data_IF_999622529698
#
_entry.id   IF_999622529698
#
_cell.length_a   1.000
_cell.length_b   1.000
_cell.length_c   1.000
_cell.angle_alpha   90.00
_cell.angle_beta   90.00
_cell.angle_gamma   90.00
#
_symmetry.space_group_name_H-M   'P 1'
#
loop_
_entity.id
_entity.type
_entity.pdbx_description
1 polymer ?
#
# COMPACT_ATOMS: atom_id res chain seq x y z
N UNK A 1 38.67 -21.91 -81.46
CA UNK A 1 37.44 -21.41 -82.19
C UNK A 1 35.91 -21.45 -81.13
N UNK A 2 35.65 -20.74 -80.97
CA UNK A 2 34.72 -20.14 -80.90
C UNK A 2 34.00 -20.23 -79.24
N UNK A 3 34.03 -19.64 -78.22
CA UNK A 3 33.44 -19.17 -77.23
C UNK A 3 32.33 -19.00 -77.09
N UNK A 4 31.35 -20.06 -76.50
CA UNK A 4 30.25 -19.83 -75.77
C UNK A 4 29.67 -19.06 -74.48
N UNK A 5 29.07 -18.18 -74.71
CA UNK A 5 29.14 -17.25 -73.30
C UNK A 5 27.78 -17.90 -72.61
N UNK A 6 27.14 -18.08 -71.03
CA UNK A 6 25.93 -18.66 -70.40
C UNK A 6 25.82 -17.48 -69.44
N UNK A 7 24.65 -17.20 -70.08
CA UNK A 7 24.28 -15.65 -69.70
C UNK A 7 23.33 -16.37 -68.56
N UNK A 8 23.36 -16.11 -67.27
CA UNK A 8 22.95 -16.60 -65.84
C UNK A 8 21.76 -15.22 -65.82
N UNK A 9 20.74 -15.74 -65.74
CA UNK A 9 19.71 -14.63 -65.10
C UNK A 9 19.13 -14.91 -63.92
N UNK A 10 19.84 -14.05 -62.79
CA UNK A 10 19.23 -13.95 -61.20
C UNK A 10 18.27 -13.11 -61.36
N UNK A 11 16.66 -13.99 -60.83
CA UNK A 11 15.77 -13.83 -61.01
C UNK A 11 15.56 -12.90 -59.13
N UNK A 12 15.71 -11.43 -58.99
CA UNK A 12 15.69 -10.94 -57.44
C UNK A 12 13.96 -11.02 -57.59
N UNK A 13 13.86 -11.79 -56.31
CA UNK A 13 12.48 -11.79 -55.77
C UNK A 13 12.29 -10.69 -54.92
N UNK A 14 11.72 -9.56 -54.96
CA UNK A 14 11.57 -8.54 -53.71
C UNK A 14 10.19 -8.80 -53.05
N UNK A 15 10.42 -9.01 -52.03
CA UNK A 15 10.26 -8.99 -50.93
C UNK A 15 9.22 -7.41 -50.83
N UNK A 16 7.84 -7.46 -51.01
CA UNK A 16 7.44 -6.01 -50.41
C UNK A 16 6.63 -6.58 -48.89
N UNK A 17 7.64 -5.62 -47.95
CA UNK A 17 7.09 -5.75 -46.51
C UNK A 17 6.21 -4.80 -46.32
N UNK A 18 5.15 -4.79 -46.43
CA UNK A 18 4.22 -4.11 -45.75
C UNK A 18 4.34 -3.87 -44.53
N UNK A 19 4.58 -3.32 -43.72
CA UNK A 19 4.65 -2.27 -42.83
C UNK A 19 2.90 -1.76 -42.57
N UNK A 20 2.11 -2.80 -41.81
CA UNK A 20 1.24 -2.33 -41.18
C UNK A 20 1.47 -1.27 -40.08
N UNK A 21 1.61 0.23 -40.39
CA UNK A 21 1.05 0.73 -39.16
C UNK A 21 -0.21 1.15 -38.68
N UNK A 22 -0.70 0.91 -37.70
CA UNK A 22 -1.85 0.52 -37.28
C UNK A 22 -1.53 2.27 -36.62
N UNK A 23 -2.76 3.01 -36.60
CA UNK A 23 -3.14 4.34 -36.20
C UNK A 23 -2.36 4.45 -34.59
N UNK A 24 -1.22 4.94 -34.62
CA UNK A 24 -0.78 5.32 -33.25
C UNK A 24 -2.13 6.74 -32.25
N UNK A 25 -2.66 6.61 -31.62
CA UNK A 25 -3.32 7.61 -30.73
C UNK A 25 -2.40 8.16 -30.19
N UNK A 26 -1.77 9.18 -31.00
CA UNK A 26 -0.68 10.46 -30.62
C UNK A 26 -1.41 11.20 -29.83
N UNK A 27 -1.99 11.58 -28.26
CA UNK A 27 -2.37 12.59 -27.85
C UNK A 27 -1.44 13.88 -28.49
N UNK A 28 -2.27 14.75 -29.35
CA UNK A 28 -1.82 15.91 -29.84
C UNK A 28 -1.33 16.82 -28.22
N UNK A 29 0.08 17.32 -28.27
CA UNK A 29 0.76 17.68 -27.51
C UNK A 29 0.16 19.28 -27.29
N UNK A 30 -0.43 20.18 -26.30
CA UNK A 30 -1.08 21.39 -26.71
C UNK A 30 -0.73 22.16 -27.58
N UNK A 31 -0.79 22.66 -28.08
CA UNK A 31 -0.54 23.81 -29.19
C UNK A 31 -0.63 25.07 -28.58
N UNK A 32 0.51 25.48 -27.94
CA UNK A 32 0.52 26.90 -27.28
C UNK A 32 0.40 28.07 -28.17
N UNK A 33 0.04 29.42 -28.06
CA UNK A 33 0.09 30.52 -28.66
C UNK A 33 1.69 30.88 -28.73
N UNK A 34 2.08 31.93 -29.75
CA UNK A 34 3.14 32.47 -29.52
C UNK A 34 4.02 33.37 -28.10
N UNK A 35 3.02 33.91 -27.78
CA UNK A 35 3.04 34.58 -26.65
C UNK A 35 2.82 34.02 -25.00
N UNK A 36 2.33 32.64 -25.05
CA UNK A 36 2.14 31.26 -24.51
C UNK A 36 3.92 30.47 -24.34
N UNK A 37 4.66 30.34 -25.50
CA UNK A 37 5.53 29.92 -25.46
C UNK A 37 6.61 30.09 -24.83
N UNK A 38 6.68 31.97 -25.04
CA UNK A 38 8.10 32.39 -23.97
C UNK A 38 7.70 32.26 -21.99
N UNK A 39 6.28 31.63 -21.84
CA UNK A 39 6.06 31.68 -20.59
C UNK A 39 6.10 29.84 -20.52
N UNK A 40 6.42 28.73 -21.29
CA UNK A 40 6.68 27.81 -21.06
C UNK A 40 7.58 27.48 -20.09
N UNK A 41 7.74 27.01 -18.59
CA UNK A 41 8.22 26.56 -17.86
C UNK A 41 8.71 25.46 -17.99
N UNK A 42 10.02 24.67 -17.28
CA UNK A 42 9.59 23.01 -17.08
C UNK A 42 8.62 22.93 -16.63
N UNK A 43 7.99 22.87 -15.30
CA UNK A 43 6.91 22.90 -14.97
C UNK A 43 5.68 23.14 -15.98
N UNK A 44 5.44 23.91 -16.39
CA UNK A 44 4.33 23.86 -17.23
C UNK A 44 4.75 23.13 -18.68
N UNK A 45 5.47 22.41 -18.97
CA UNK A 45 5.81 21.24 -19.98
C UNK A 45 5.33 19.94 -19.21
N UNK A 46 5.80 19.74 -18.07
CA UNK A 46 5.74 18.60 -17.00
C UNK A 46 3.83 18.41 -16.88
N UNK A 47 3.51 19.50 -16.42
CA UNK A 47 1.75 19.68 -16.26
C UNK A 47 1.05 19.06 -17.33
N UNK A 48 1.22 19.85 -18.71
CA UNK A 48 0.68 19.31 -19.65
C UNK A 48 0.86 17.96 -20.46
N UNK A 49 1.92 17.38 -20.35
CA UNK A 49 1.96 15.98 -20.23
C UNK A 49 1.58 15.04 -19.36
N UNK A 50 1.65 15.73 -18.36
CA UNK A 50 0.51 14.11 -16.85
C UNK A 50 -0.20 14.71 -16.99
N UNK A 51 -1.07 15.39 -16.78
CA UNK A 51 -2.21 16.15 -16.91
C UNK A 51 -3.61 15.15 -16.88
N UNK A 52 -3.42 15.11 -18.31
CA UNK A 52 -4.49 13.54 -19.20
C UNK A 52 -4.46 12.84 -18.54
N UNK A 53 -3.35 11.92 -17.83
CA UNK A 53 -3.78 10.89 -16.54
C UNK A 53 -3.70 10.81 -15.84
N UNK A 54 -3.98 12.13 -15.11
CA UNK A 54 -4.45 12.55 -13.38
C UNK A 54 -5.91 12.26 -13.27
N UNK A 55 -6.43 11.80 -13.03
CA UNK A 55 -7.94 11.58 -12.97
C UNK A 55 -8.62 12.00 -11.45
N UNK A 56 -9.68 12.06 -11.19
CA UNK A 56 -10.79 12.58 -10.18
C UNK A 56 -11.33 11.02 -9.89
N UNK A 57 -11.84 10.54 -8.42
CA UNK A 57 -12.41 9.64 -7.93
C UNK A 57 -12.73 10.13 -7.04
N UNK A 58 -14.33 9.46 -7.16
CA UNK A 58 -15.11 9.39 -6.31
C UNK A 58 -15.70 7.87 -5.59
N UNK A 59 -15.58 7.78 -4.47
CA UNK A 59 -16.06 6.99 -3.74
C UNK A 59 -17.22 6.76 -2.92
N UNK A 60 -18.31 6.04 -3.30
CA UNK A 60 -19.87 6.06 -2.57
C UNK A 60 -19.69 4.73 -1.74
N UNK A 61 -19.85 5.32 -0.43
CA UNK A 61 -19.57 4.11 0.83
C UNK A 61 -21.22 3.34 0.88
N UNK A 62 -20.89 2.13 1.25
CA UNK A 62 -22.05 1.30 1.39
C UNK A 62 -23.17 1.97 2.66
N UNK A 63 -24.12 2.15 2.57
CA UNK A 63 -25.21 2.77 3.75
C UNK A 63 -24.68 2.43 5.32
N UNK A 64 -24.47 3.31 5.91
CA UNK A 64 -24.05 2.96 7.75
C UNK A 64 -24.78 2.27 7.95
N UNK A 65 -24.09 1.05 8.54
CA UNK A 65 -24.82 0.71 10.07
C UNK A 65 -24.76 1.92 11.19
N UNK A 66 -25.19 2.19 11.69
CA UNK A 66 -24.60 3.12 12.92
C UNK A 66 -24.32 2.73 14.02
N UNK A 67 -22.97 2.47 13.74
CA UNK A 67 -21.15 3.02 14.89
C UNK A 67 -20.33 2.70 14.21
N UNK A 68 -19.79 3.49 13.77
CA UNK A 68 -18.88 3.75 12.97
C UNK A 68 -17.97 5.19 13.58
N UNK A 69 -16.77 4.39 14.49
CA UNK A 69 -15.87 5.74 14.75
C UNK A 69 -15.35 6.50 13.84
N UNK A 70 -15.47 7.57 13.33
CA UNK A 70 -14.58 8.54 12.48
C UNK A 70 -13.58 8.25 12.57
N UNK A 71 -12.85 7.61 11.24
CA UNK A 71 -11.47 7.81 11.55
C UNK A 71 -11.00 9.62 11.44
N UNK A 72 -10.10 9.71 11.81
CA UNK A 72 -8.94 10.92 11.50
C UNK A 72 -9.26 11.49 10.10
N UNK A 73 -9.35 10.76 9.03
CA UNK A 73 -9.15 10.85 7.81
C UNK A 73 -10.95 11.22 7.13
N UNK A 74 -12.14 10.84 7.82
CA UNK A 74 -12.93 10.85 8.21
C UNK A 74 -13.70 12.59 8.73
N UNK A 75 -12.81 12.74 9.73
CA UNK A 75 -12.79 14.11 10.31
C UNK A 75 -12.41 15.39 9.27
N UNK A 76 -11.11 15.29 8.59
CA UNK A 76 -10.43 15.81 7.69
C UNK A 76 -11.51 15.93 6.22
N UNK A 77 -12.38 14.93 5.75
CA UNK A 77 -13.30 15.23 4.58
C UNK A 77 -14.88 16.10 4.82
N UNK A 78 -14.75 16.10 6.17
CA UNK A 78 -16.13 16.57 6.53
C UNK A 78 -16.53 18.18 6.47
N UNK A 79 -16.43 18.60 5.31
CA UNK A 79 -16.81 19.77 4.85
C UNK A 79 -18.31 20.55 5.87
N UNK A 80 -18.22 21.47 6.74
CA UNK A 80 -19.11 21.69 7.18
C UNK A 80 -20.40 22.19 6.15
N UNK A 81 -21.59 21.50 6.01
CA UNK A 81 -22.76 22.00 5.82
C UNK A 81 -22.91 21.19 4.35
N UNK A 82 -21.98 20.10 3.86
CA UNK A 82 -22.74 18.76 3.29
C UNK A 82 -23.08 17.80 3.92
N UNK A 83 -24.77 17.30 3.24
CA UNK A 83 -25.35 16.17 4.11
C UNK A 83 -23.87 14.59 4.37
N UNK A 84 -23.82 14.24 5.37
CA UNK A 84 -22.95 13.02 5.70
C UNK A 84 -22.90 11.82 5.17
N UNK A 85 -23.09 11.82 3.60
CA UNK A 85 -23.49 10.77 2.86
C UNK A 85 -22.00 10.64 2.00
N UNK A 86 -21.88 9.85 2.62
CA UNK A 86 -21.44 8.76 2.05
C UNK A 86 -20.36 9.23 0.80
N UNK A 87 -19.20 10.03 0.62
CA UNK A 87 -18.40 9.95 -0.61
C UNK A 87 -17.35 10.43 -0.15
N UNK A 88 -16.09 9.51 -0.52
CA UNK A 88 -14.75 10.00 -0.48
C UNK A 88 -14.36 10.58 -1.51
N UNK A 89 -13.38 11.51 -1.68
CA UNK A 89 -13.06 12.37 -3.30
C UNK A 89 -11.65 12.37 -2.83
N UNK A 90 -11.33 11.55 -3.95
CA UNK A 90 -8.99 11.68 -4.30
C UNK A 90 -9.06 11.94 -5.72
N UNK A 91 -7.77 11.72 -6.03
CA UNK A 91 -7.11 11.97 -7.30
C UNK A 91 -6.78 10.72 -7.57
N UNK A 92 -6.35 10.06 -8.76
CA UNK A 92 -5.16 9.07 -9.44
C UNK A 92 -4.56 9.40 -10.28
N UNK A 93 -4.13 8.34 -10.75
CA UNK A 93 -2.78 8.53 -12.29
C UNK A 93 -3.05 7.40 -12.76
N UNK A 94 -3.69 7.18 -14.27
CA UNK A 94 -3.28 6.76 -14.77
C UNK A 94 -2.01 6.00 -15.18
N UNK A 95 -1.90 4.68 -14.60
CA UNK A 95 -0.16 3.91 -14.77
C UNK A 95 -0.01 2.95 -16.00
N UNK A 96 -0.83 2.83 -16.85
CA UNK A 96 -1.17 1.39 -17.68
C UNK A 96 -2.55 1.79 -18.33
N UNK A 97 -2.58 3.08 -19.41
CA UNK A 97 -3.65 2.83 -20.11
C UNK A 97 -4.31 1.99 -21.02
N UNK A 98 -3.42 0.71 -21.40
CA UNK A 98 -3.21 -0.43 -22.38
C UNK A 98 -4.78 -1.09 -21.16
N UNK A 99 -4.03 -1.33 -20.09
CA UNK A 99 -4.54 -2.26 -19.15
C UNK A 99 -6.10 -1.44 -18.97
N UNK A 100 -6.21 0.24 -18.96
CA UNK A 100 -6.77 1.16 -18.17
C UNK A 100 -6.82 0.64 -16.41
N UNK A 101 -5.44 0.79 -16.23
CA UNK A 101 -5.33 0.87 -14.47
C UNK A 101 -4.76 2.15 -13.86
N UNK A 102 -5.36 2.88 -12.80
CA UNK A 102 -5.36 3.68 -12.29
C UNK A 102 -4.64 3.43 -10.31
N UNK A 103 -3.83 4.03 -10.22
CA UNK A 103 -3.24 4.40 -9.10
C UNK A 103 -3.65 4.98 -8.05
N UNK A 104 -4.15 5.11 -7.14
CA UNK A 104 -4.30 5.88 -5.66
C UNK A 104 -4.22 4.93 -4.53
N UNK A 105 -4.90 6.11 -3.80
CA UNK A 105 -4.31 5.63 -2.32
C UNK A 105 -5.42 4.87 -1.70
N UNK A 106 -4.74 3.89 -0.92
CA UNK A 106 -6.15 3.34 -0.16
C UNK A 106 -7.20 3.74 0.37
N UNK A 107 -7.12 4.31 1.41
CA UNK A 107 -7.90 5.49 2.25
C UNK A 107 -8.74 5.76 1.18
N UNK A 108 -8.74 6.18 -0.24
CA UNK A 108 -9.44 6.65 -0.73
C UNK A 108 -10.66 5.63 -1.32
N UNK A 109 -10.66 4.37 -1.18
CA UNK A 109 -11.39 3.24 -1.84
C UNK A 109 -12.00 2.76 -1.12
N UNK A 110 -11.25 2.61 0.26
CA UNK A 110 -11.73 1.87 1.60
C UNK A 110 -13.38 2.06 2.02
N UNK A 111 -13.67 0.71 2.14
CA UNK A 111 -15.16 0.44 2.10
C UNK A 111 -16.50 1.16 1.18
N UNK A 112 -15.61 1.36 0.15
CA UNK A 112 -16.64 2.28 -1.28
C UNK A 112 -17.69 0.89 -1.77
N UNK A 113 -18.44 1.00 -1.73
CA UNK A 113 -19.71 0.33 -2.58
C UNK A 113 -19.68 0.42 -4.02
N UNK A 114 -19.06 1.63 -4.52
CA UNK A 114 -18.71 1.62 -6.33
C UNK A 114 -17.86 3.13 -6.25
N UNK A 115 -17.06 2.86 -7.15
CA UNK A 115 -16.02 4.31 -7.30
C UNK A 115 -16.42 4.21 -8.92
N UNK A 116 -16.67 5.73 -8.80
CA UNK A 116 -16.16 6.38 -10.35
C UNK A 116 -15.59 7.13 -10.27
N UNK A 117 -14.57 7.12 -11.88
CA UNK A 117 -13.32 7.90 -12.19
C UNK A 117 -13.71 8.60 -13.64
N UNK A 118 -13.07 10.24 -13.03
CA UNK A 118 -13.54 10.82 -14.10
C UNK A 118 -11.81 11.32 -14.57
N UNK A 119 -12.11 11.60 -16.05
CA UNK A 119 -10.94 12.17 -16.45
C UNK A 119 -11.10 13.41 -16.77
N UNK A 120 -9.85 14.33 -17.29
CA UNK A 120 -10.20 15.41 -17.66
C UNK A 120 -10.89 16.00 -18.73
N UNK A 121 -10.94 15.10 -19.36
CA UNK A 121 -11.71 15.21 -20.74
C UNK A 121 -13.10 14.97 -20.79
N UNK A 122 -13.79 14.65 -19.46
CA UNK A 122 -15.48 14.57 -18.94
C UNK A 122 -15.57 13.39 -19.05
N UNK A 123 -14.96 12.12 -19.30
CA UNK A 123 -15.27 11.01 -19.39
C UNK A 123 -15.76 10.52 -18.02
N UNK A 124 -16.29 9.70 -17.92
CA UNK A 124 -16.64 8.90 -16.66
C UNK A 124 -16.77 7.46 -16.86
N UNK A 125 -15.78 6.63 -15.97
CA UNK A 125 -16.15 5.38 -15.93
C UNK A 125 -16.37 4.61 -14.49
N UNK A 126 -16.73 3.80 -14.37
CA UNK A 126 -17.01 2.76 -12.94
C UNK A 126 -15.84 1.85 -13.26
N UNK A 127 -15.41 2.10 -11.75
CA UNK A 127 -14.19 0.94 -11.80
C UNK A 127 -14.01 -0.02 -10.78
N UNK A 128 -13.39 -0.83 -10.75
CA UNK A 128 -12.79 -2.40 -9.75
C UNK A 128 -11.90 -1.96 -8.89
N UNK A 129 -11.97 -2.58 -7.84
CA UNK A 129 -10.44 -2.41 -6.86
C UNK A 129 -9.72 -3.80 -7.38
N UNK A 130 -8.91 -3.34 -7.88
CA UNK A 130 -7.88 -4.87 -8.64
C UNK A 130 -7.21 -5.38 -6.94
N UNK A 131 -6.75 -4.63 -6.22
CA UNK A 131 -6.20 -4.33 -4.43
C UNK A 131 -6.07 -3.60 -4.63
N UNK A 132 -5.99 -3.88 -2.94
CA UNK A 132 -5.82 -2.49 -2.13
C UNK A 132 -4.59 -2.65 -1.00
N UNK A 133 -3.88 -2.17 -0.24
CA UNK A 133 -2.71 -2.32 0.63
C UNK A 133 -2.82 -1.20 1.63
N UNK A 134 -4.00 -1.05 2.56
CA UNK A 134 -3.77 -0.07 3.40
C UNK A 134 -2.73 0.03 4.43
N UNK A 135 -1.69 -0.34 4.48
CA UNK A 135 -0.59 -0.59 5.43
C UNK A 135 0.47 0.26 4.74
N UNK A 136 0.19 0.33 3.25
CA UNK A 136 0.86 1.11 2.27
C UNK A 136 0.20 2.31 1.81
N UNK A 137 -0.58 2.38 1.73
CA UNK A 137 -1.92 3.02 1.49
C UNK A 137 -1.92 3.49 0.23
N UNK A 138 -1.89 2.04 -0.43
CA UNK A 138 -1.61 2.34 -2.21
C UNK A 138 -2.71 0.95 -2.48
N UNK A 139 -3.58 1.28 -3.16
CA UNK A 139 -4.84 0.62 -4.18
C UNK A 139 -4.41 1.21 -5.88
N UNK A 140 -5.17 0.06 -6.46
CA UNK A 140 -4.84 -0.16 -7.80
C UNK A 140 -6.68 -0.41 -8.46
N UNK A 141 -6.96 0.42 -9.38
CA UNK A 141 -8.01 0.28 -9.60
C UNK A 141 -8.11 -0.28 -11.15
N UNK A 142 -9.12 -0.89 -11.87
CA UNK A 142 -9.60 -1.07 -13.50
C UNK A 142 -10.47 -0.52 -13.58
N UNK A 143 -10.54 0.26 -14.51
CA UNK A 143 -11.92 1.31 -15.07
C UNK A 143 -12.34 0.20 -16.35
N UNK A 144 -13.93 0.14 -15.94
CA UNK A 144 -14.84 -0.66 -16.97
C UNK A 144 -14.83 0.24 -18.15
N UNK A 145 -14.71 -1.01 -19.35
CA UNK A 145 -14.97 -0.20 -20.96
C UNK A 145 -14.07 0.73 -21.29
N UNK A 146 -13.35 1.35 -20.09
CA UNK A 146 -11.86 2.10 -21.14
C UNK A 146 -11.06 1.57 -21.52
N UNK A 147 -10.33 1.98 -22.96
CA UNK A 147 -9.54 1.74 -23.80
C UNK A 147 -8.73 2.78 -23.82
N UNK A 148 -7.32 2.60 -24.67
CA UNK A 148 -6.09 3.55 -24.94
C UNK A 148 -5.99 4.56 -24.41
N UNK A 149 -6.14 4.83 -23.09
CA UNK A 149 -6.07 5.83 -21.85
C UNK A 149 -4.40 6.51 -22.41
N UNK A 150 -4.54 7.73 -21.93
CA UNK A 150 -2.92 8.37 -21.78
C UNK A 150 -2.42 7.89 -20.35
N UNK A 151 -1.04 8.08 -19.60
CA UNK A 151 -0.70 6.92 -18.56
C UNK A 151 0.75 7.58 -18.28
N UNK A 152 1.17 7.94 -17.03
CA UNK A 152 2.34 8.45 -17.13
C UNK A 152 3.30 7.48 -16.58
N UNK A 153 4.36 7.69 -17.41
CA UNK A 153 5.43 6.45 -16.71
C UNK A 153 6.02 6.88 -15.19
N UNK A 154 5.87 5.85 -14.48
CA UNK A 154 6.71 5.38 -13.34
C UNK A 154 8.40 5.98 -13.05
N UNK A 155 8.49 7.35 -12.38
CA UNK A 155 10.29 7.64 -12.43
C UNK A 155 10.96 6.16 -11.76
N UNK A 156 12.22 6.84 -11.01
CA UNK A 156 13.10 6.37 -9.90
C UNK A 156 12.91 7.39 -8.64
N UNK A 157 12.73 6.64 -7.25
CA UNK A 157 12.67 7.84 -6.03
C UNK A 157 14.04 7.19 -5.31
N UNK A 158 14.93 6.30 -5.79
CA UNK A 158 15.90 5.83 -5.14
C UNK A 158 17.22 6.96 -5.11
N UNK A 159 17.11 7.64 -5.95
CA UNK A 159 18.28 8.76 -6.00
C UNK A 159 17.57 10.10 -5.86
N UNK A 160 16.61 10.48 -5.54
CA UNK A 160 16.17 11.55 -4.74
C UNK A 160 16.73 12.75 -4.10
N UNK A 161 16.97 13.79 -4.06
CA UNK A 161 17.66 14.81 -3.44
C UNK A 161 16.58 15.74 -2.74
N UNK A 162 16.94 16.11 -0.86
CA UNK A 162 16.73 17.13 -0.78
C UNK A 162 16.57 18.49 -1.44
N UNK A 163 15.92 19.17 -1.68
CA UNK A 163 15.56 21.15 -2.49
C UNK A 163 15.79 20.50 -3.84
N UNK A 164 15.30 19.37 -4.33
CA UNK A 164 14.55 18.93 -5.81
C UNK A 164 13.65 19.59 -5.98
N UNK A 165 13.54 20.40 -7.16
CA UNK A 165 11.81 21.21 -7.19
C UNK A 165 10.74 19.60 -7.58
N UNK A 166 9.53 19.77 -7.38
CA UNK A 166 8.48 18.90 -6.98
C UNK A 166 7.43 19.42 -7.64
N UNK A 167 6.73 19.04 -8.50
CA UNK A 167 4.65 19.46 -8.84
C UNK A 167 4.04 18.01 -8.48
N UNK A 168 3.44 18.56 -7.51
CA UNK A 168 2.12 17.98 -7.09
C UNK A 168 0.84 18.08 -8.24
N UNK A 169 0.06 17.12 -8.86
CA UNK A 169 -1.18 17.49 -9.26
C UNK A 169 -2.49 16.93 -8.47
N UNK A 170 -3.46 17.08 -8.14
CA UNK A 170 -4.52 16.81 -8.06
C UNK A 170 -5.73 17.00 -8.46
N UNK A 171 -7.06 16.30 -9.16
CA UNK A 171 -8.17 16.57 -9.21
C UNK A 171 -9.85 16.61 -8.57
N UNK A 172 -9.72 17.29 -7.35
CA UNK A 172 -10.45 16.97 -6.10
C UNK A 172 -11.51 17.11 -6.80
N UNK A 173 -12.42 18.31 -7.25
CA UNK A 173 -13.65 18.18 -8.28
C UNK A 173 -13.94 18.00 -8.88
N UNK A 174 -12.99 16.74 -9.92
CA UNK A 174 -13.20 16.70 -11.45
C UNK A 174 -13.82 17.63 -12.34
N UNK A 175 -13.31 19.04 -12.18
CA UNK A 175 -13.49 19.99 -13.42
C UNK A 175 -12.37 20.43 -13.66
N UNK A 176 -11.18 20.29 -12.93
CA UNK A 176 -9.99 21.04 -13.02
C UNK A 176 -8.67 20.91 -12.50
N UNK A 177 -7.90 20.89 -12.46
CA UNK A 177 -6.44 20.70 -12.28
C UNK A 177 -5.85 21.20 -10.73
N UNK A 178 -5.64 21.10 -10.12
CA UNK A 178 -5.13 21.96 -9.08
C UNK A 178 -3.72 21.64 -8.74
N UNK A 179 -2.78 22.52 -9.79
CA UNK A 179 -0.97 22.29 -9.19
C UNK A 179 -0.51 23.02 -8.24
N UNK A 180 0.52 22.58 -7.97
CA UNK A 180 1.02 22.84 -6.75
C UNK A 180 2.16 22.46 -6.85
N UNK A 181 3.21 23.41 -6.20
CA UNK A 181 5.15 23.34 -6.83
C UNK A 181 5.60 23.32 -5.16
N UNK A 182 6.69 22.86 -5.11
CA UNK A 182 7.63 22.89 -3.84
C UNK A 182 8.74 22.18 -4.47
N UNK A 183 9.65 21.85 -3.08
CA UNK A 183 10.78 20.97 -3.09
C UNK A 183 10.94 19.85 -2.15
N UNK A 184 11.25 18.91 -2.37
CA UNK A 184 11.53 17.80 -1.48
C UNK A 184 12.18 18.49 -0.22
N UNK A 185 11.69 18.39 0.56
CA UNK A 185 12.08 19.09 1.93
C UNK A 185 12.69 17.68 2.38
N UNK A 186 12.18 16.84 2.65
CA UNK A 186 13.62 15.73 3.76
C UNK A 186 12.60 13.98 2.40
N UNK A 187 13.51 13.36 3.42
CA UNK A 187 13.52 12.22 2.94
C UNK A 187 13.75 11.02 3.82
N UNK A 188 12.75 9.74 4.02
CA UNK A 188 12.96 8.68 4.76
C UNK A 188 11.94 8.89 5.94
N UNK A 189 11.22 9.80 5.61
CA UNK A 189 10.25 9.95 6.78
C UNK A 189 9.33 9.26 6.78
N UNK A 190 9.36 8.82 8.11
CA UNK A 190 8.51 8.26 9.32
C UNK A 190 6.92 8.87 9.97
N UNK A 191 6.08 8.66 9.79
CA UNK A 191 4.97 9.24 10.42
C UNK A 191 4.10 8.20 11.41
N UNK A 192 3.70 8.39 12.61
CA UNK A 192 2.78 7.84 13.19
C UNK A 192 1.69 8.54 12.64
N UNK A 193 0.63 7.70 12.72
CA UNK A 193 -0.93 7.97 12.69
C UNK A 193 -1.86 6.71 13.38
N UNK A 194 -3.38 7.22 13.85
CA UNK A 194 -3.95 6.37 14.35
C UNK A 194 -4.14 5.08 13.88
N UNK A 195 -3.98 5.06 12.15
CA UNK A 195 -4.42 3.52 11.70
C UNK A 195 -2.54 2.93 11.52
N UNK A 196 -2.01 3.26 12.11
CA UNK A 196 -0.11 2.62 11.71
C UNK A 196 0.66 3.79 11.17
N UNK A 197 1.66 3.12 11.45
CA UNK A 197 3.25 3.82 10.86
C UNK A 197 3.65 3.56 9.65
N UNK A 198 3.71 4.57 9.04
CA UNK A 198 3.68 5.33 7.57
C UNK A 198 5.36 5.49 7.77
N UNK A 199 6.40 4.82 6.85
CA UNK A 199 7.64 4.56 6.44
C UNK A 199 8.10 4.89 5.18
N UNK A 200 9.03 6.02 5.37
CA UNK A 200 10.30 6.21 4.25
C UNK A 200 9.45 6.74 3.38
N UNK A 201 8.64 7.62 3.92
CA UNK A 201 8.07 8.95 3.21
C UNK A 201 8.94 10.10 2.38
N UNK A 202 8.29 10.87 1.19
CA UNK A 202 8.78 11.72 0.60
C UNK A 202 8.01 12.92 1.65
N UNK A 203 8.78 14.01 1.72
CA UNK A 203 8.54 15.15 2.89
C UNK A 203 8.58 16.02 1.55
N UNK A 204 7.44 17.39 1.62
CA UNK A 204 7.38 18.29 0.54
C UNK A 204 6.96 19.58 1.36
N UNK A 205 7.35 20.80 0.68
CA UNK A 205 6.51 21.96 1.25
C UNK A 205 5.07 22.24 -0.14
N UNK A 206 5.52 21.59 -1.13
CA UNK A 206 4.24 21.61 -2.07
C UNK A 206 3.01 21.44 -1.57
N UNK A 207 2.05 22.14 -1.97
CA UNK A 207 0.59 22.04 -0.52
C UNK A 207 0.09 20.78 -0.89
N UNK A 208 0.15 19.67 -0.28
CA UNK A 208 -0.88 19.10 -0.33
C UNK A 208 -2.13 19.27 0.66
N UNK A 209 -3.09 18.78 -0.34
CA UNK A 209 -4.71 19.03 0.25
C UNK A 209 -5.16 18.01 -0.07
N UNK A 210 -6.93 17.82 0.88
CA UNK A 210 -7.66 17.20 0.70
C UNK A 210 -8.01 17.32 -1.06
N UNK A 211 -8.19 15.84 -1.67
CA UNK A 211 -8.27 16.36 -3.47
C UNK A 211 -6.77 15.88 -3.51
N UNK A 212 -5.90 15.87 -3.42
CA UNK A 212 -4.40 15.67 -4.17
C UNK A 212 -3.91 14.20 -3.61
N UNK A 213 -4.77 13.54 -2.63
CA UNK A 213 -4.53 12.72 -2.14
C UNK A 213 -4.71 10.94 -3.92
N UNK A 214 -3.71 10.84 -3.76
CA UNK A 214 -3.80 9.48 -4.51
C UNK A 214 -3.19 10.15 -5.92
N UNK A 215 -3.03 11.43 -5.99
CA UNK A 215 -2.76 12.14 -7.11
C UNK A 215 -1.14 11.71 -7.15
N UNK A 216 -0.33 12.46 -8.68
CA UNK A 216 1.18 12.22 -8.74
C UNK A 216 1.99 13.31 -7.66
N UNK A 217 2.88 12.62 -6.99
CA UNK A 217 4.20 13.57 -6.81
C UNK A 217 5.31 13.52 -8.20
N UNK A 218 5.60 15.10 -9.07
CA UNK A 218 6.21 15.28 -9.96
C UNK A 218 7.47 15.75 -9.89
N UNK A 219 8.41 14.99 -10.74
CA UNK A 219 9.90 15.96 -10.95
C UNK A 219 9.45 16.92 -12.23
N UNK A 220 10.76 17.84 -12.16
CA UNK A 220 10.51 18.73 -13.16
C UNK A 220 10.36 18.19 -14.38
N UNK A 221 10.91 17.05 -14.43
CA UNK A 221 10.96 16.29 -16.50
C UNK A 221 9.54 15.67 -16.34
N UNK A 222 8.64 15.41 -15.63
CA UNK A 222 7.06 15.14 -15.48
C UNK A 222 7.10 13.72 -14.90
N UNK A 223 8.31 13.18 -14.34
CA UNK A 223 7.93 11.67 -14.18
C UNK A 223 7.66 11.64 -12.34
N UNK A 224 6.95 10.37 -12.33
CA UNK A 224 6.30 10.19 -11.16
C UNK A 224 7.22 9.61 -10.72
N UNK A 225 7.50 10.47 -9.24
CA UNK A 225 8.41 10.02 -8.33
C UNK A 225 7.89 9.84 -7.09
N UNK A 226 6.29 10.09 -6.54
CA UNK A 226 5.84 9.61 -5.80
C UNK A 226 4.06 10.01 -5.58
N UNK A 227 3.33 9.46 -5.03
CA UNK A 227 1.97 9.69 -4.46
C UNK A 227 1.58 10.24 -3.35
N UNK A 228 1.09 11.41 -3.65
CA UNK A 228 0.21 12.18 -2.48
C UNK A 228 -0.31 11.92 -1.41
N UNK A 229 0.17 11.41 -0.32
CA UNK A 229 -0.85 11.51 0.90
C UNK A 229 -0.96 11.85 1.96
N UNK A 230 -2.21 12.63 2.68
CA UNK A 230 -2.42 13.70 3.24
C UNK A 230 -2.69 13.16 4.77
N UNK A 231 -1.51 12.68 5.10
CA UNK A 231 -1.63 11.65 6.08
C UNK A 231 -1.12 12.94 7.67
N UNK A 232 -0.96 14.03 7.06
CA UNK A 232 -0.37 14.76 8.40
C UNK A 232 -1.01 16.47 8.45
N UNK A 233 -1.91 16.25 9.18
CA UNK A 233 -3.02 17.87 9.82
C UNK A 233 -2.52 18.61 10.59
N UNK A 234 -1.80 18.21 11.45
CA UNK A 234 -0.93 19.40 12.79
C UNK A 234 0.12 20.47 11.98
N UNK A 235 0.65 20.70 10.54
CA UNK A 235 1.58 21.52 10.46
C UNK A 235 0.84 21.86 9.48
N UNK A 236 1.30 23.36 8.72
CA UNK A 236 1.06 24.18 7.37
C UNK A 236 2.33 23.98 6.67
N UNK A 237 2.46 23.53 5.06
CA UNK A 237 3.35 23.47 4.58
C UNK A 237 4.83 22.05 4.85
N UNK A 238 4.34 21.15 5.34
CA UNK A 238 4.65 19.58 5.20
C UNK A 238 3.41 18.94 4.71
N UNK A 239 3.68 18.74 3.58
CA UNK A 239 2.93 17.29 2.74
C UNK A 239 4.23 16.21 2.74
N UNK A 240 3.32 15.06 2.47
CA UNK A 240 3.68 13.43 2.12
C UNK A 240 3.38 12.91 0.82
N UNK A 241 4.43 12.25 0.49
CA UNK A 241 4.63 11.24 -0.74
C UNK A 241 4.45 10.14 -0.32
N UNK A 242 4.07 8.96 -1.06
CA UNK A 242 5.02 7.74 -0.86
C UNK A 242 5.59 7.39 -2.39
N UNK A 243 6.80 6.98 -2.13
CA UNK A 243 8.04 6.58 -3.30
C UNK A 243 7.25 5.89 -3.97
N UNK A 244 7.66 6.23 -5.35
CA UNK A 244 7.18 5.71 -6.47
C UNK A 244 7.65 4.48 -6.46
N UNK A 245 9.22 4.11 -6.38
CA UNK A 245 9.51 2.92 -6.36
C UNK A 245 8.76 1.50 -4.99
N UNK A 246 8.50 1.93 -3.89
CA UNK A 246 7.47 1.17 -2.88
C UNK A 246 6.14 1.38 -3.98
N UNK A 247 5.17 2.44 -4.40
CA UNK A 247 4.17 1.92 -4.89
C UNK A 247 4.35 1.49 -6.14
N UNK A 248 5.50 0.94 -6.91
CA UNK A 248 5.45 0.32 -8.33
C UNK A 248 5.56 -1.37 -7.40
N UNK A 249 6.74 -1.44 -6.36
CA UNK A 249 6.43 -3.08 -5.58
C UNK A 249 4.76 -3.53 -5.30
N UNK A 250 4.33 -2.09 -4.56
CA UNK A 250 2.75 -3.01 -4.54
C UNK A 250 1.99 -3.03 -5.60
N UNK A 251 2.58 -1.92 -6.23
CA UNK A 251 1.60 -2.77 -8.11
C UNK A 251 1.57 -3.83 -8.55
N UNK A 252 2.81 -3.85 -8.80
CA UNK A 252 3.56 -5.99 -9.29
C UNK A 252 2.69 -6.61 -8.41
N UNK A 253 3.23 -6.52 -7.01
CA UNK A 253 2.65 -8.04 -6.62
C UNK A 253 1.11 -8.11 -6.36
N UNK A 254 0.41 -6.93 -6.14
CA UNK A 254 -1.19 -6.68 -6.28
C UNK A 254 -1.83 -7.48 -8.00
N UNK A 255 -1.04 -6.76 -9.00
CA UNK A 255 -1.22 -7.37 -10.38
C UNK A 255 -0.92 -8.55 -10.65
N UNK A 256 0.50 -9.33 -9.82
CA UNK A 256 0.73 -10.74 -10.04
C UNK A 256 0.58 -11.85 -9.01
N UNK A 257 0.02 -11.61 -8.02
CA UNK A 257 -0.31 -12.02 -7.15
C UNK A 257 -1.75 -12.24 -6.28
N UNK A 258 -2.56 -10.71 -6.85
CA UNK A 258 -3.71 -10.23 -6.29
C UNK A 258 -3.49 -9.81 -4.79
N UNK A 259 -2.42 -9.82 -4.15
CA UNK A 259 -1.80 -9.03 -2.30
C UNK A 259 -0.53 -8.60 -2.40
N UNK A 260 0.06 -7.91 -1.22
CA UNK A 260 1.32 -7.82 -1.49
C UNK A 260 2.31 -9.00 0.04
N UNK A 261 3.34 -9.56 -0.26
CA UNK A 261 3.81 -10.40 0.54
C UNK A 261 4.20 -10.05 1.73
N UNK A 262 4.24 -10.60 2.92
CA UNK A 262 4.39 -10.14 4.02
C UNK A 262 5.66 -11.00 4.60
N UNK A 263 6.83 -10.12 5.20
CA UNK A 263 8.17 -10.50 5.11
C UNK A 263 8.09 -11.25 6.50
N UNK A 264 8.67 -11.78 6.85
CA UNK A 264 8.61 -12.95 8.60
C UNK A 264 9.78 -13.43 8.97
N UNK A 265 10.31 -13.21 9.69
CA UNK A 265 11.55 -13.32 10.85
C UNK A 265 11.11 -15.20 11.27
N UNK A 266 10.23 -15.58 11.47
CA UNK A 266 9.73 -16.70 12.19
C UNK A 266 10.12 -17.11 13.80
N UNK A 267 9.43 -15.74 14.55
CA UNK A 267 9.58 -15.19 15.95
C UNK A 267 8.50 -14.61 15.81
N UNK A 268 8.08 -14.95 17.81
CA UNK A 268 7.05 -14.56 18.48
C UNK A 268 7.90 -13.42 19.25
N UNK A 269 7.51 -12.31 19.57
CA UNK A 269 7.72 -11.33 20.35
C UNK A 269 6.70 -10.44 21.41
N UNK A 270 6.97 -9.88 22.28
CA UNK A 270 5.85 -8.89 22.66
C UNK A 270 6.30 -7.73 23.37
N UNK A 271 5.59 -6.55 23.70
CA UNK A 271 6.24 -5.38 23.92
C UNK A 271 7.11 -5.31 25.30
N UNK A 272 8.42 -4.71 25.32
CA UNK A 272 9.57 -4.46 26.64
C UNK A 272 8.35 -3.60 27.99
N UNK A 273 8.19 -4.88 28.95
CA UNK A 273 7.61 -3.92 30.47
C UNK A 273 8.75 -3.67 31.02
N UNK A 274 8.47 -2.59 31.98
CA UNK A 274 9.45 -2.13 32.74
C UNK A 274 10.36 -2.77 34.08
N UNK A 275 9.47 -4.19 34.23
CA UNK A 275 9.73 -5.19 35.10
C UNK A 275 10.61 -5.95 34.28
N UNK A 276 10.48 -6.04 32.99
CA UNK A 276 11.48 -6.62 31.96
C UNK A 276 13.22 -6.13 31.93
N UNK A 277 12.53 -4.92 31.57
CA UNK A 277 13.66 -3.77 31.47
C UNK A 277 14.63 -3.66 32.21
N UNK A 278 14.30 -3.70 33.51
CA UNK A 278 15.23 -3.77 34.74
C UNK A 278 16.05 -4.83 34.88
N UNK A 279 15.08 -6.42 35.03
CA UNK A 279 15.77 -7.87 34.77
C UNK A 279 17.22 -7.62 34.14
N UNK A 280 16.96 -7.53 32.50
CA UNK A 280 17.56 -7.47 31.40
C UNK A 280 18.64 -6.48 31.12
N UNK A 281 18.40 -5.18 31.97
CA UNK A 281 19.52 -3.97 32.31
C UNK A 281 19.30 -3.22 31.04
N UNK A 282 17.96 -3.36 30.48
CA UNK A 282 17.82 -2.09 29.12
C UNK A 282 17.94 -0.73 29.83
N UNK A 283 18.70 0.05 28.68
CA UNK A 283 18.66 1.42 29.13
C UNK A 283 17.50 1.79 28.93
N UNK A 284 16.50 1.42 28.31
CA UNK A 284 14.67 2.23 28.11
C UNK A 284 14.45 1.20 28.00
N UNK A 285 12.79 1.49 28.09
CA UNK A 285 11.71 0.42 28.42
C UNK A 285 10.86 0.42 26.92
N UNK A 286 12.14 -0.09 25.57
CA UNK A 286 11.39 0.36 24.79
C UNK A 286 12.09 -1.37 23.58
N UNK A 287 11.55 -1.48 22.77
CA UNK A 287 12.19 -2.54 21.89
C UNK A 287 10.83 -4.26 22.27
N UNK A 288 10.89 -4.97 21.10
CA UNK A 288 10.06 -6.09 21.09
C UNK A 288 11.11 -7.50 21.42
N UNK A 289 11.06 -7.42 22.88
CA UNK A 289 11.38 -9.06 23.76
C UNK A 289 10.74 -10.14 23.00
N UNK A 290 11.77 -10.79 22.46
CA UNK A 290 11.76 -12.32 21.63
C UNK A 290 11.16 -13.74 22.40
N UNK A 291 9.98 -13.81 22.33
CA UNK A 291 9.54 -14.86 23.22
C UNK A 291 9.36 -16.28 22.51
N UNK A 292 9.64 -16.48 21.50
CA UNK A 292 9.30 -17.84 20.48
C UNK A 292 10.41 -17.35 19.62
N UNK A 293 11.62 -18.83 19.19
CA UNK A 293 11.91 -18.68 17.73
C UNK A 293 11.54 -20.25 17.45
N UNK A 294 11.32 -19.85 15.81
CA UNK A 294 10.80 -21.10 15.50
C UNK A 294 11.92 -21.93 14.63
N UNK A 295 12.26 -23.21 14.90
CA UNK A 295 13.28 -23.99 14.39
C UNK A 295 13.47 -23.87 12.97
N UNK A 296 14.88 -23.96 12.58
CA UNK A 296 14.97 -24.07 10.53
C UNK A 296 14.27 -22.77 10.58
N UNK A 297 13.57 -21.39 11.13
CA UNK A 297 13.27 -20.21 10.71
C UNK A 297 14.09 -19.51 10.16
N UNK A 298 14.31 -18.38 9.74
CA UNK A 298 14.81 -17.07 9.38
C UNK A 298 15.65 -16.36 10.88
N UNK A 299 15.10 -16.56 12.15
CA UNK A 299 15.88 -15.36 12.77
C UNK A 299 16.40 -16.67 13.78
N UNK A 300 15.82 -18.24 13.72
CA UNK A 300 16.58 -19.25 14.44
C UNK A 300 18.22 -19.33 13.19
N UNK A 301 18.15 -19.56 12.05
CA UNK A 301 19.66 -19.45 11.49
C UNK A 301 20.58 -18.37 11.40
N UNK A 302 19.51 -17.39 11.53
CA UNK A 302 20.79 -15.78 12.22
C UNK A 302 21.12 -15.75 13.98
N UNK A 303 21.10 -17.00 14.48
CA UNK A 303 21.10 -17.20 16.17
C UNK A 303 20.51 -16.18 17.02
N UNK A 304 19.30 -15.78 16.69
CA UNK A 304 18.71 -15.40 17.69
C UNK A 304 17.81 -16.15 18.05
N UNK A 305 17.59 -16.25 19.86
CA UNK A 305 17.00 -16.63 20.64
C UNK A 305 15.85 -15.95 21.68
N UNK A 306 15.20 -16.49 22.18
CA UNK A 306 14.35 -16.44 23.32
C UNK A 306 14.91 -15.71 24.53
N UNK A 307 14.61 -14.43 24.76
CA UNK A 307 15.30 -13.29 25.58
C UNK A 307 15.77 -12.39 25.03
N UNK A 308 16.24 -12.26 23.72
CA UNK A 308 16.82 -11.36 22.96
C UNK A 308 15.80 -9.91 22.52
N UNK A 309 16.11 -8.91 23.11
CA UNK A 309 15.46 -7.79 22.66
C UNK A 309 15.78 -6.99 21.54
N UNK A 310 14.84 -6.84 20.34
CA UNK A 310 15.10 -6.32 19.51
C UNK A 310 14.94 -4.83 19.67
N UNK A 311 15.99 -3.35 19.36
CA UNK A 311 15.96 -2.70 19.89
C UNK A 311 15.58 -1.71 18.70
N UNK A 312 16.31 -1.87 17.02
CA UNK A 312 16.57 -1.36 16.02
C UNK A 312 16.18 -2.50 15.00
N UNK A 313 15.90 -2.31 13.45
CA UNK A 313 15.43 -2.91 12.63
C UNK A 313 15.58 -1.88 11.64
N UNK A 314 17.03 -2.34 10.46
CA UNK A 314 17.60 -1.39 9.50
C UNK A 314 17.66 0.06 9.55
N UNK A 315 18.12 0.11 10.76
CA UNK A 315 18.62 1.42 11.35
C UNK A 315 17.70 2.61 12.26
N UNK A 316 16.34 1.89 12.18
CA UNK A 316 15.28 2.34 12.37
C UNK A 316 14.97 1.83 14.25
N UNK A 317 14.63 2.47 15.21
CA UNK A 317 13.79 2.46 16.54
C UNK A 317 12.65 1.32 16.45
N UNK A 318 13.21 0.36 17.25
CA UNK A 318 11.97 -0.46 17.35
C UNK A 318 11.50 -0.28 18.73
N UNK A 319 10.33 0.80 19.34
CA UNK A 319 9.59 1.31 20.51
C UNK A 319 9.40 0.51 20.87
N UNK A 320 8.19 -0.59 20.26
CA UNK A 320 7.44 -1.67 20.59
C UNK A 320 7.04 -2.83 19.16
N UNK A 321 5.85 -3.29 19.61
CA UNK A 321 6.01 -4.19 18.90
C UNK A 321 5.12 -3.75 17.76
N UNK A 322 4.13 -3.14 17.44
CA UNK A 322 3.44 -2.35 16.39
C UNK A 322 4.50 -1.38 15.02
N UNK A 323 5.67 -1.23 15.94
CA UNK A 323 6.44 -0.59 15.38
C UNK A 323 7.41 -1.18 14.55
N UNK A 324 7.50 -2.35 15.54
CA UNK A 324 8.33 -3.60 14.54
C UNK A 324 7.86 -4.05 13.51
N UNK A 325 6.51 -4.59 13.69
CA UNK A 325 5.83 -4.81 12.35
C UNK A 325 5.72 -4.31 11.18
N UNK A 326 5.38 -2.72 11.62
CA UNK A 326 5.05 -1.79 10.58
C UNK A 326 7.24 -1.99 9.59
N UNK A 327 7.91 -1.11 10.50
CA UNK A 327 9.16 -1.60 10.04
C UNK A 327 9.55 -2.69 9.01
N UNK A 328 9.27 -4.23 9.78
CA UNK A 328 9.29 -5.01 9.05
C UNK A 328 8.64 -5.23 7.58
N UNK A 329 7.47 -4.84 7.47
CA UNK A 329 6.39 -5.07 6.14
C UNK A 329 7.05 -3.98 5.19
N UNK A 330 7.76 -3.09 5.33
CA UNK A 330 8.78 -2.20 4.13
C UNK A 330 9.63 -2.72 3.38
N UNK A 331 9.96 -4.41 3.91
CA UNK A 331 11.10 -5.09 3.32
C UNK A 331 10.18 -5.95 2.24
N UNK A 332 10.95 -6.61 1.69
CA UNK A 332 10.33 -8.16 0.66
C UNK A 332 10.71 -9.39 1.44
N UNK A 333 10.02 -10.27 0.93
CA UNK A 333 10.48 -11.45 1.67
C UNK A 333 11.68 -11.90 0.59
N UNK A 334 12.49 -12.75 1.44
CA UNK A 334 14.10 -13.08 1.42
C UNK A 334 14.95 -12.08 1.18
N UNK A 335 14.56 -10.75 1.40
CA UNK A 335 15.68 -9.29 1.68
C UNK A 335 16.50 -9.63 3.42
N UNK A 336 17.51 -9.36 2.87
CA UNK A 336 18.57 -9.04 4.44
C UNK A 336 17.92 -7.95 5.19
N UNK A 337 17.51 -7.94 5.89
CA UNK A 337 17.23 -7.15 7.41
C UNK A 337 18.60 -7.38 8.31
N UNK A 338 18.76 -6.07 8.94
CA UNK A 338 19.91 -5.99 9.75
C UNK A 338 18.96 -5.75 11.00
N UNK A 339 19.25 -6.18 12.05
CA UNK A 339 19.10 -5.76 13.76
C UNK A 339 19.93 -5.99 14.53
N UNK A 340 19.39 -4.62 15.29
CA UNK A 340 20.32 -4.63 16.53
C UNK A 340 19.75 -5.01 17.88
N UNK A 341 20.30 -5.83 18.22
CA UNK A 341 19.44 -6.80 19.71
C UNK A 341 20.18 -6.45 21.22
N UNK A 342 19.51 -6.70 21.97
CA UNK A 342 19.95 -6.79 23.08
C UNK A 342 20.13 -7.76 23.70
N UNK A 343 21.08 -8.49 24.41
CA UNK A 343 21.70 -9.60 24.76
C UNK A 343 22.56 -9.82 25.72
N UNK A 344 22.52 -10.34 27.18
CA UNK A 344 23.18 -10.55 27.99
C UNK A 344 23.92 -9.41 28.09
N UNK A 345 23.34 -8.15 28.58
CA UNK A 345 23.66 -6.92 28.75
C UNK A 345 24.03 -6.03 28.21
N UNK A 346 24.32 -6.89 26.32
CA UNK A 346 25.34 -5.73 25.49
C UNK A 346 24.48 -5.64 24.15
N UNK A 347 24.49 -4.72 23.15
CA UNK A 347 24.26 -4.58 22.37
C UNK A 347 24.86 -5.68 20.84
N UNK A 348 23.90 -6.37 20.33
CA UNK A 348 24.49 -6.56 18.69
C UNK A 348 24.16 -6.29 18.01
N UNK A 349 24.96 -6.63 16.69
CA UNK A 349 24.02 -6.41 15.20
C UNK A 349 24.03 -7.88 14.50
N UNK A 350 22.48 -8.58 14.04
CA UNK A 350 22.37 -9.83 13.32
C UNK A 350 21.81 -9.50 11.69
N UNK A 351 22.20 -10.26 11.61
CA UNK A 351 21.47 -10.21 9.79
C UNK A 351 20.45 -11.35 9.83
N UNK A 352 19.34 -10.66 9.11
CA UNK A 352 18.25 -11.72 9.16
C UNK A 352 17.94 -11.83 8.02
N UNK A 353 17.49 -13.08 7.13
CA UNK A 353 17.60 -12.89 5.82
C UNK A 353 15.70 -13.48 6.06
N UNK A 354 14.54 -12.64 5.73
CA UNK A 354 13.36 -12.84 5.61
C UNK A 354 13.17 -14.47 4.83
N UNK A 355 11.54 -14.32 5.43
CA UNK A 355 11.17 -15.53 4.38
C UNK A 355 9.52 -14.61 4.30
N UNK A 356 8.57 -15.74 3.46
CA UNK A 356 7.46 -15.00 3.21
C UNK A 356 6.39 -15.71 4.12
N UNK A 357 5.67 -14.57 4.80
CA UNK A 357 4.83 -15.73 5.36
C UNK A 357 3.08 -16.01 5.01
N UNK A 358 3.43 -17.09 4.51
CA UNK A 358 2.26 -17.44 3.12
C UNK A 358 1.15 -18.33 3.80
N UNK A 359 0.22 -18.51 2.94
CA UNK A 359 -1.16 -18.98 3.68
C UNK A 359 -1.09 -20.00 4.89
N UNK A 360 -0.02 -20.99 4.38
CA UNK A 360 -0.09 -21.81 5.09
C UNK A 360 0.36 -21.85 6.50
N UNK A 361 1.37 -21.15 6.42
CA UNK A 361 2.05 -20.58 7.83
C UNK A 361 0.88 -20.20 8.69
N UNK A 362 0.45 -18.96 8.13
CA UNK A 362 -0.40 -18.01 8.55
C UNK A 362 -1.52 -18.88 9.22
N UNK A 363 -1.95 -19.54 8.29
CA UNK A 363 -3.58 -20.80 8.69
C UNK A 363 -2.86 -21.44 9.99
N UNK A 364 -1.00 -22.31 9.88
CA UNK A 364 -0.82 -23.17 10.82
C UNK A 364 -0.63 -22.19 12.34
N UNK A 365 -0.24 -21.56 12.45
CA UNK A 365 -0.09 -20.21 13.42
C UNK A 365 -1.44 -19.61 13.86
N UNK A 366 -2.77 -19.16 13.05
CA UNK A 366 -3.71 -19.17 13.84
C UNK A 366 -4.66 -20.22 14.33
N UNK A 367 -4.34 -21.55 13.88
CA UNK A 367 -4.65 -22.80 14.71
C UNK A 367 -3.88 -22.80 15.95
N UNK A 368 -2.77 -22.26 16.18
CA UNK A 368 -1.81 -22.78 17.34
C UNK A 368 -1.78 -21.43 18.16
N UNK A 369 -2.57 -20.60 18.00
CA UNK A 369 -2.45 -18.86 18.79
C UNK A 369 -3.89 -18.68 18.87
N UNK A 370 -4.58 -18.58 17.96
CA UNK A 370 -5.87 -17.96 18.55
C UNK A 370 -7.19 -19.09 18.60
N UNK A 371 -6.43 -20.64 18.12
CA UNK A 371 -7.34 -21.35 18.31
C UNK A 371 -8.47 -21.56 16.82
N UNK A 372 -7.89 -21.14 15.83
CA UNK A 372 -9.13 -20.52 14.81
C UNK A 372 -8.87 -21.79 13.65
N UNK A 373 -9.63 -22.29 12.77
CA UNK A 373 -9.21 -22.15 11.15
C UNK A 373 -10.51 -22.01 10.90
N UNK A 374 -10.10 -21.29 9.54
CA UNK A 374 -11.54 -20.89 8.80
C UNK A 374 -11.34 -21.10 7.34
N UNK A 375 -12.69 -20.98 6.27
CA UNK A 375 -12.54 -21.28 5.28
C UNK A 375 -13.73 -19.73 4.91
N UNK A 376 -13.87 -19.69 3.40
CA UNK A 376 -14.82 -18.64 2.54
C UNK A 376 -16.06 -19.14 3.09
N UNK A 377 -16.67 -18.17 3.30
CA UNK A 377 -18.02 -18.12 3.79
C UNK A 377 -18.67 -16.50 2.75
N UNK A 378 -20.46 -16.82 2.86
CA UNK A 378 -21.12 -15.55 1.98
C UNK A 378 -20.63 -14.53 2.43
N UNK A 379 -20.35 -14.29 3.93
CA UNK A 379 -20.06 -12.87 4.40
C UNK A 379 -18.95 -12.87 5.34
N UNK A 380 -17.97 -13.36 5.06
CA UNK A 380 -17.05 -13.26 6.49
C UNK A 380 -16.03 -14.47 5.93
N UNK A 381 -15.38 -14.95 7.13
CA UNK A 381 -14.37 -16.34 7.16
C UNK A 381 -15.37 -17.17 8.16
N UNK A 382 -15.39 -18.32 7.89
CA UNK A 382 -16.64 -19.12 8.41
C UNK A 382 -15.63 -20.01 9.40
N UNK A 383 -15.83 -20.09 10.43
CA UNK A 383 -15.00 -21.11 11.21
C UNK A 383 -15.20 -22.56 11.51
N UNK A 384 -14.52 -23.40 10.74
CA UNK A 384 -14.35 -24.52 10.44
C UNK A 384 -13.57 -25.48 11.91
N UNK A 385 -12.88 -25.28 12.20
CA UNK A 385 -12.34 -25.61 13.65
C UNK A 385 -12.32 -24.47 15.06
N UNK A 386 -12.43 -25.04 15.98
CA UNK A 386 -12.04 -24.45 17.10
C UNK A 386 -11.33 -25.45 17.72
N UNK A 387 -9.80 -25.11 18.31
CA UNK A 387 -8.98 -25.95 19.29
C UNK A 387 -9.69 -25.79 20.38
N UNK A 388 -9.41 -26.64 21.51
CA UNK A 388 -9.78 -27.38 22.41
C UNK A 388 -8.60 -26.41 23.52
N UNK A 389 -8.93 -25.88 24.32
CA UNK A 389 -8.30 -25.43 25.78
C UNK A 389 -7.46 -24.06 24.83
N UNK A 390 -8.33 -23.36 23.74
CA UNK A 390 -7.74 -22.18 23.15
C UNK A 390 -7.99 -20.68 23.06
N UNK A 391 -7.85 -19.82 23.06
CA UNK A 391 -8.83 -18.80 23.34
C UNK A 391 -9.35 -18.56 22.52
N UNK A 392 -9.96 -19.20 21.34
CA UNK A 392 -11.35 -19.13 20.56
C UNK A 392 -11.84 -20.01 21.85
N UNK A 393 -11.52 -21.08 22.17
CA UNK A 393 -13.02 -21.59 22.65
C UNK A 393 -12.97 -21.38 24.33
N UNK A 394 -12.04 -20.64 25.18
CA UNK A 394 -12.50 -19.90 26.18
C UNK A 394 -13.44 -18.62 25.98
N UNK A 395 -13.22 -18.13 25.07
CA UNK A 395 -14.57 -17.22 24.23
C UNK A 395 -15.67 -17.69 24.09
N UNK A 396 -15.61 -18.84 23.24
CA UNK A 396 -17.10 -19.42 23.07
C UNK A 396 -17.02 -19.63 21.85
N UNK A 397 -16.36 -19.55 20.93
CA UNK A 397 -16.41 -19.67 19.35
C UNK A 397 -16.91 -20.87 19.24
N UNK A 398 -17.27 -21.41 18.33
CA UNK A 398 -17.70 -22.61 17.68
C UNK A 398 -17.92 -22.69 16.15
N UNK A 399 -17.59 -24.28 15.70
CA UNK A 399 -17.83 -24.20 14.40
C UNK A 399 -18.99 -23.87 13.17
N UNK A 400 -19.15 -23.14 12.69
CA UNK A 400 -19.95 -22.46 11.94
C UNK A 400 -20.14 -21.08 12.34
N UNK A 401 -19.49 -19.81 13.13
CA UNK A 401 -19.62 -18.84 13.43
C UNK A 401 -18.95 -18.48 12.27
N UNK A 402 -19.45 -17.39 11.88
CA UNK A 402 -18.72 -15.91 10.55
C UNK A 402 -17.89 -15.11 11.28
N UNK A 403 -16.91 -15.00 11.33
CA UNK A 403 -15.85 -13.68 11.66
C UNK A 403 -15.95 -12.46 10.41
N UNK A 404 -16.33 -11.49 10.88
CA UNK A 404 -16.70 -10.80 9.87
C UNK A 404 -16.44 -9.36 10.38
N UNK A 405 -15.10 -9.37 11.46
CA UNK A 405 -14.29 -8.36 11.36
C UNK A 405 -13.14 -8.32 12.50
N UNK A 406 -12.29 -8.38 12.62
CA UNK A 406 -10.96 -8.42 13.56
C UNK A 406 -10.50 -7.01 13.88
N UNK A 407 -10.22 -6.79 14.51
CA UNK A 407 -9.62 -5.51 14.96
C UNK A 407 -9.97 -4.37 14.15
N UNK A 408 -11.27 -4.26 14.16
CA UNK A 408 -12.23 -3.33 13.53
C UNK A 408 -12.35 -2.58 11.70
N UNK A 409 -11.32 -3.84 11.18
CA UNK A 409 -11.05 -4.26 10.01
C UNK A 409 -12.30 -5.69 9.67
N UNK A 410 -12.83 -4.90 7.88
CA UNK A 410 -14.35 -6.26 7.84
C UNK A 410 -12.94 -7.32 7.03
N UNK A 411 -13.76 -8.44 7.53
CA UNK A 411 -13.87 -9.86 7.05
C UNK A 411 -14.49 -10.59 5.97
N UNK A 412 -13.72 -10.25 4.37
CA UNK A 412 -15.39 -10.72 3.79
C UNK A 412 -14.88 -12.33 3.07
N UNK A 413 -13.47 -12.63 3.43
CA UNK A 413 -12.65 -13.81 2.48
C UNK A 413 -12.33 -14.39 4.14
N UNK A 414 -11.66 -15.92 3.62
CA UNK A 414 -10.48 -16.48 4.25
C UNK A 414 -9.31 -15.55 4.36
N UNK A 415 -8.93 -15.45 3.02
CA UNK A 415 -7.70 -14.59 2.74
C UNK A 415 -7.45 -13.17 3.85
N UNK A 416 -8.86 -12.38 3.65
CA UNK A 416 -9.22 -11.17 4.86
C UNK A 416 -9.00 -11.96 6.04
N UNK A 417 -9.20 -12.66 6.77
CA UNK A 417 -9.09 -13.08 7.82
C UNK A 417 -7.67 -13.79 8.30
N UNK A 418 -6.65 -14.44 7.24
CA UNK A 418 -5.13 -14.42 7.04
C UNK A 418 -4.06 -13.25 7.39
N UNK A 419 -4.79 -12.15 6.56
CA UNK A 419 -4.02 -10.73 6.41
C UNK A 419 -4.70 -10.41 7.55
N UNK A 420 -5.70 -10.43 8.13
CA UNK A 420 -5.93 -9.84 10.12
C UNK A 420 -4.83 -10.55 10.72
N UNK A 421 -4.69 -11.82 10.34
CA UNK A 421 -3.70 -12.64 11.44
C UNK A 421 -1.93 -12.22 11.28
N UNK A 422 -1.85 -12.24 9.93
CA UNK A 422 -0.50 -11.77 9.72
C UNK A 422 -0.61 -10.28 10.50
N UNK A 423 -1.41 -9.25 10.48
CA UNK A 423 -1.06 -8.22 11.36
C UNK A 423 -0.99 -8.02 12.30
N UNK A 424 -1.44 -8.84 13.29
CA UNK A 424 -2.20 -8.45 14.43
C UNK A 424 -1.78 -10.09 15.70
N UNK A 425 -1.20 -10.83 14.54
CA UNK A 425 -0.45 -12.67 15.45
C UNK A 425 0.19 -12.29 16.48
N UNK A 426 0.84 -10.92 17.25
CA UNK A 426 1.64 -10.30 17.97
C UNK A 426 0.89 -10.01 18.95
N UNK A 427 -0.61 -9.46 18.70
CA UNK A 427 -0.86 -8.64 19.62
C UNK A 427 -1.90 -9.82 21.13
N UNK A 428 -1.85 -8.95 21.96
CA UNK A 428 -2.33 -10.04 23.21
C UNK A 428 -3.78 -10.04 23.33
N UNK A 429 -4.43 -9.16 22.91
CA UNK A 429 -5.77 -9.13 22.64
C UNK A 429 -6.44 -8.85 21.31
N UNK A 430 -7.74 -9.20 20.83
CA UNK A 430 -8.05 -8.64 19.68
C UNK A 430 -9.71 -8.62 20.02
N UNK A 431 -10.24 -7.64 18.95
CA UNK A 431 -11.31 -7.46 19.17
C UNK A 431 -12.11 -7.88 17.68
N UNK A 432 -12.64 -9.16 17.99
CA UNK A 432 -13.62 -10.03 16.92
C UNK A 432 -15.04 -9.46 16.88
N UNK A 433 -16.00 -9.23 15.38
CA UNK A 433 -17.01 -9.26 14.96
C UNK A 433 -17.57 -10.63 14.59
N UNK A 434 -18.51 -11.43 15.10
CA UNK A 434 -18.90 -12.81 15.05
C UNK A 434 -20.42 -12.72 14.42
N UNK A 435 -20.79 -13.28 13.39
CA UNK A 435 -22.12 -13.68 12.86
C UNK A 435 -22.41 -15.11 13.34
N UNK A 436 -23.59 -15.29 14.24
CA UNK A 436 -23.82 -17.17 14.79
C UNK A 436 -25.78 -16.69 15.01
N UNK A 437 -26.07 -17.78 13.82
CA UNK A 437 -27.43 -17.46 14.05
C UNK A 437 -28.47 -16.27 13.56
N UNK A 438 -27.90 -15.42 12.77
CA UNK A 438 -28.08 -14.08 12.04
C UNK A 438 -27.79 -12.97 12.98
N UNK A 439 -27.36 -13.04 14.28
CA UNK A 439 -26.59 -12.28 15.21
C UNK A 439 -25.17 -12.07 15.19
N UNK A 440 -25.52 -10.27 15.10
CA UNK A 440 -23.82 -10.47 15.38
C UNK A 440 -23.42 -10.02 16.93
N UNK A 441 -22.21 -10.37 17.17
CA UNK A 441 -21.66 -10.24 18.24
C UNK A 441 -20.43 -9.56 18.35
N UNK A 442 -19.75 -8.78 19.33
CA UNK A 442 -18.49 -8.43 19.45
C UNK A 442 -17.93 -8.65 20.29
N UNK A 443 -16.77 -9.31 20.66
CA UNK A 443 -16.04 -10.08 21.73
C UNK A 443 -14.33 -9.78 21.63
N UNK A 444 -13.92 -9.49 22.99
CA UNK A 444 -12.68 -9.22 23.58
C UNK A 444 -12.10 -10.76 23.43
N UNK A 445 -10.73 -10.92 22.38
CA UNK A 445 -10.40 -12.01 22.90
C UNK A 445 -8.77 -12.09 23.26
N UNK A 446 -8.44 -12.70 24.65
CA UNK A 446 -7.15 -12.55 24.80
C UNK A 446 -6.54 -13.63 24.26
N UNK A 447 -5.44 -13.78 23.90
CA UNK A 447 -4.54 -14.54 23.57
C UNK A 447 -3.31 -14.39 24.27
#
# INVERSE_FOLDING_TARGET
>A
MSAMKSIQSVFFVAVLLCAVSGPSCTVAAPTFTAHQQERVTPTVRAVNAVAPAVVNITSTLAERRSSRELTPFDFFFNMPGRDLRSESIGSGIIIDGRRSLVLTNAHVVNGAASISVRLLDGRTFSADVVGAEPDFDIAVLRLKGARDLPSVAMGDSTDLMPGESVIAIGNPYGFSHTVTTGVISALNRTIEAEDGVFTDLIQTDAAINPGNSGGPLLNILGELIGVNTAIYDKAQGIGFAIPVSKARRVVDEILDQGHVSTPWLALIGQNVDPRTARYLRLPEVEGLLVTEVFDNGPADKAGLKPGDVILELSGNAVTDRDKYLSLLRNHQPHAPVTLKIWRDGAARTVTVKTTDFDDGTAESLALRRWGISVKDGRNGAVITRVKDNSPASHLGLEKGDTITAVSGRGITSRKDFLNAFRRDFLKRQLLLQVLRGGRLYQARMGI
#
